data_IF_109244750659
#
_entry.id   IF_109244750659
#
_cell.length_a   1.000
_cell.length_b   1.000
_cell.length_c   1.000
_cell.angle_alpha   90.00
_cell.angle_beta   90.00
_cell.angle_gamma   90.00
#
_symmetry.space_group_name_H-M   'P 1'
#
loop_
_entity.id
_entity.type
_entity.pdbx_description
1 polymer ?
#
# COMPACT_ATOMS: atom_id res chain seq x y z
N UNK A 1 79.30 65.06 -8.35
CA UNK A 1 78.95 64.17 -6.91
C UNK A 1 77.57 64.03 -7.40
N UNK A 2 76.74 63.56 -8.32
CA UNK A 2 74.99 62.99 -7.61
C UNK A 2 74.38 61.69 -7.30
N UNK A 3 74.22 61.41 -6.56
CA UNK A 3 73.62 60.59 -6.09
C UNK A 3 72.59 60.00 -6.72
N UNK A 4 72.20 58.53 -7.07
CA UNK A 4 71.06 58.74 -7.78
C UNK A 4 70.89 57.34 -7.06
N UNK A 5 69.40 57.30 -6.48
CA UNK A 5 68.68 56.76 -5.19
C UNK A 5 67.28 55.75 -6.94
N UNK A 6 67.80 54.60 -6.84
CA UNK A 6 66.87 53.41 -7.44
C UNK A 6 65.45 53.17 -6.61
N UNK A 7 64.52 53.53 -6.28
CA UNK A 7 63.40 53.46 -5.50
C UNK A 7 62.58 52.24 -6.78
N UNK A 8 63.04 50.09 -5.75
CA UNK A 8 62.36 49.68 -6.71
C UNK A 8 60.65 49.49 -5.93
N UNK A 9 60.05 49.83 -6.80
CA UNK A 9 58.39 49.46 -6.51
C UNK A 9 57.90 47.81 -6.53
N UNK A 10 57.56 47.08 -5.19
CA UNK A 10 57.10 46.31 -4.95
C UNK A 10 55.93 46.19 -5.37
N UNK A 11 55.30 45.36 -6.42
CA UNK A 11 53.84 45.23 -6.85
C UNK A 11 53.46 44.27 -5.86
N UNK A 12 52.35 44.43 -4.96
CA UNK A 12 51.68 43.09 -4.19
C UNK A 12 50.59 43.06 -5.44
N UNK A 13 50.72 41.54 -5.60
CA UNK A 13 49.23 40.81 -6.22
C UNK A 13 48.80 40.10 -5.06
N UNK A 14 47.18 40.78 -4.79
CA UNK A 14 46.53 40.27 -4.01
C UNK A 14 45.45 39.45 -4.93
N UNK A 15 45.62 38.28 -4.76
CA UNK A 15 45.34 36.91 -5.17
C UNK A 15 43.64 36.95 -3.87
N UNK A 16 42.53 37.05 -4.57
CA UNK A 16 41.34 37.77 -4.37
C UNK A 16 40.94 35.88 -4.43
N UNK A 17 40.95 34.93 -3.25
CA UNK A 17 40.39 34.14 -3.44
C UNK A 17 38.65 33.62 -3.20
N UNK A 18 37.65 33.61 -4.29
CA UNK A 18 36.35 33.46 -4.17
C UNK A 18 36.45 31.67 -3.17
N UNK A 19 35.71 32.11 -2.17
CA UNK A 19 34.93 30.84 -1.47
C UNK A 19 33.44 30.58 -2.11
N UNK A 20 33.36 29.85 -3.06
CA UNK A 20 32.43 29.36 -3.50
C UNK A 20 31.53 28.41 -2.11
N UNK A 21 30.83 29.33 -1.69
CA UNK A 21 29.81 28.90 -0.98
C UNK A 21 28.85 27.92 -1.46
N UNK A 22 29.07 26.35 -1.31
CA UNK A 22 28.05 25.32 -2.36
C UNK A 22 26.83 25.69 -0.97
N UNK A 23 25.91 26.21 -1.61
CA UNK A 23 24.49 26.11 -0.78
C UNK A 23 23.61 24.97 -0.90
N UNK A 24 23.80 24.24 0.51
CA UNK A 24 23.14 23.05 0.43
C UNK A 24 21.77 23.66 0.24
N UNK A 25 21.19 23.39 -0.77
CA UNK A 25 19.51 23.60 -0.83
C UNK A 25 19.24 22.03 0.05
N UNK A 26 18.53 22.45 1.08
CA UNK A 26 17.52 21.51 1.66
C UNK A 26 16.43 20.44 0.34
N UNK A 27 16.63 19.48 0.08
CA UNK A 27 16.21 18.31 -0.65
C UNK A 27 14.71 18.73 -0.11
N UNK A 28 13.67 19.14 -1.08
CA UNK A 28 12.08 19.52 -1.05
C UNK A 28 11.91 17.92 -0.65
N UNK A 29 11.25 17.85 0.43
CA UNK A 29 10.88 16.19 0.62
C UNK A 29 9.61 15.75 -0.06
N UNK A 30 9.33 15.42 -1.48
CA UNK A 30 8.31 14.74 -2.34
C UNK A 30 7.17 14.81 -1.38
N UNK A 31 6.10 15.08 -1.54
CA UNK A 31 4.84 14.79 -0.52
C UNK A 31 4.82 13.02 -0.50
N UNK A 32 4.65 12.51 0.70
CA UNK A 32 4.50 11.49 0.97
C UNK A 32 3.32 10.50 0.98
N UNK A 33 3.03 9.88 -0.16
CA UNK A 33 2.15 9.14 -0.55
C UNK A 33 1.44 7.77 0.09
N UNK A 34 0.28 7.29 -0.10
CA UNK A 34 -0.08 6.68 1.17
C UNK A 34 0.38 7.28 2.71
N UNK A 35 -0.50 7.80 3.55
CA UNK A 35 0.01 8.59 4.67
C UNK A 35 0.80 8.21 5.09
N UNK A 36 2.45 9.01 4.67
CA UNK A 36 3.64 8.58 5.24
C UNK A 36 4.60 7.42 4.45
N UNK A 37 3.91 7.47 3.31
CA UNK A 37 5.01 6.37 2.54
C UNK A 37 5.64 6.39 1.15
N UNK A 38 5.59 6.04 0.12
CA UNK A 38 6.56 6.42 -0.78
C UNK A 38 6.07 5.94 -2.47
N UNK A 39 6.83 6.29 -3.74
CA UNK A 39 6.21 5.21 -4.50
C UNK A 39 6.70 3.77 -4.71
N UNK A 40 5.64 3.29 -5.15
CA UNK A 40 6.64 1.78 -5.31
C UNK A 40 7.04 1.85 -6.94
N UNK A 41 8.44 1.10 -7.16
CA UNK A 41 8.61 1.24 -8.64
C UNK A 41 7.55 -0.06 -9.66
N UNK A 42 8.13 0.31 -10.57
CA UNK A 42 7.51 -0.33 -11.67
C UNK A 42 8.01 -2.11 -10.97
N UNK A 43 6.86 -2.96 -10.85
CA UNK A 43 7.10 -4.46 -11.29
C UNK A 43 8.06 -4.34 -9.25
N UNK A 44 7.75 -3.30 -8.54
CA UNK A 44 7.82 -4.06 -7.40
C UNK A 44 6.92 -5.25 -6.66
N UNK A 45 5.33 -4.45 -6.90
CA UNK A 45 4.64 -5.36 -6.68
C UNK A 45 3.50 -5.90 -7.64
N UNK A 46 4.28 -6.88 -8.60
CA UNK A 46 3.37 -7.46 -9.67
C UNK A 46 2.01 -7.44 -9.34
N UNK A 47 1.50 -8.28 -8.64
CA UNK A 47 0.34 -9.00 -7.91
C UNK A 47 -1.19 -8.02 -7.64
N UNK A 48 0.13 -6.79 -7.19
CA UNK A 48 -1.09 -5.21 -7.21
C UNK A 48 -1.85 -5.33 -8.31
N UNK A 49 -3.77 -4.85 -8.13
CA UNK A 49 -4.69 -4.97 -8.83
C UNK A 49 -5.06 -3.74 -8.29
N UNK A 50 -5.84 -2.90 -8.86
CA UNK A 50 -7.03 -1.15 -9.13
C UNK A 50 -8.24 -2.32 -9.64
N UNK A 51 -9.41 -1.85 -9.40
CA UNK A 51 -10.53 -1.94 -8.93
C UNK A 51 -11.13 -0.92 -9.34
N UNK A 52 -12.39 -0.93 -10.93
CA UNK A 52 -12.90 0.53 -10.98
C UNK A 52 -13.73 1.20 -10.06
N UNK A 53 -14.64 0.53 -9.07
CA UNK A 53 -14.97 1.16 -7.97
C UNK A 53 -14.47 1.99 -6.57
N UNK A 54 -13.11 2.22 -6.81
CA UNK A 54 -11.52 2.70 -6.32
C UNK A 54 -11.47 1.94 -5.30
N UNK A 55 -11.58 0.63 -5.28
CA UNK A 55 -11.03 -0.28 -4.09
C UNK A 55 -9.31 -0.87 -5.01
N UNK A 56 -8.51 -1.48 -4.10
CA UNK A 56 -7.24 -2.65 -4.56
C UNK A 56 -7.62 -3.80 -4.61
N UNK A 57 -6.97 -4.52 -4.46
CA UNK A 57 -6.85 -6.39 -4.89
C UNK A 57 -5.34 -6.54 -4.90
N UNK A 58 -5.54 -8.02 -5.14
CA UNK A 58 -4.29 -8.35 -5.43
C UNK A 58 -4.82 -9.82 -5.69
N UNK A 59 -3.77 -10.46 -6.62
CA UNK A 59 -3.99 -11.19 -7.76
C UNK A 59 -4.12 -12.76 -6.74
N UNK A 60 -4.63 -13.59 -6.47
CA UNK A 60 -4.89 -14.77 -5.68
C UNK A 60 -4.62 -16.09 -6.70
N UNK A 61 -5.27 -15.75 -7.95
CA UNK A 61 -4.63 -16.84 -8.86
C UNK A 61 -4.79 -16.03 -10.62
N UNK A 62 -4.43 -16.31 -11.30
CA UNK A 62 -4.45 -15.41 -12.66
C UNK A 62 -5.01 -14.60 -13.29
N UNK A 63 -6.36 -15.28 -12.69
CA UNK A 63 -7.71 -14.76 -13.13
C UNK A 63 -8.97 -15.09 -12.15
N UNK A 64 -8.07 -14.77 -10.60
CA UNK A 64 -8.74 -14.38 -9.79
C UNK A 64 -8.25 -13.37 -8.49
N UNK A 65 -9.07 -12.64 -8.21
CA UNK A 65 -8.53 -11.37 -7.40
C UNK A 65 -8.98 -11.51 -5.96
N UNK A 66 -8.08 -11.44 -5.00
CA UNK A 66 -8.74 -11.15 -4.06
C UNK A 66 -8.70 -9.60 -3.14
N UNK A 67 -10.07 -9.34 -2.52
CA UNK A 67 -10.03 -8.02 -2.44
C UNK A 67 -11.23 -8.06 -1.36
N UNK A 68 -11.45 -6.81 -0.60
CA UNK A 68 -12.61 -6.55 0.16
C UNK A 68 -14.23 -6.76 0.17
N UNK A 69 -15.05 -7.34 1.30
CA UNK A 69 -16.03 -7.54 0.58
C UNK A 69 -17.09 -6.52 0.52
N UNK A 70 -16.68 -5.10 1.55
CA UNK A 70 -17.14 -4.18 1.55
C UNK A 70 -17.36 -3.44 -0.05
N UNK A 71 -16.20 -3.71 -0.54
CA UNK A 71 -15.68 -3.66 -2.31
C UNK A 71 -16.64 -3.77 -3.39
N UNK A 72 -17.51 -4.77 -2.86
CA UNK A 72 -18.44 -5.32 -4.51
C UNK A 72 -19.86 -5.98 -3.65
N UNK A 73 -20.96 -5.82 -4.34
CA UNK A 73 -22.52 -5.67 -3.86
C UNK A 73 -22.87 -7.22 -3.85
N UNK A 74 -22.26 -8.26 -3.14
CA UNK A 74 -23.16 -9.38 -3.12
C UNK A 74 -22.00 -10.04 -3.79
N UNK A 75 -23.10 -11.38 -4.29
CA UNK A 75 -22.34 -12.44 -4.88
C UNK A 75 -23.29 -12.79 -6.04
N UNK A 76 -22.62 -13.49 -7.39
CA UNK A 76 -22.79 -13.93 -8.41
C UNK A 76 -22.70 -13.29 -9.92
N UNK A 77 -22.86 -13.47 -10.78
CA UNK A 77 -22.51 -12.76 -12.03
C UNK A 77 -22.27 -11.43 -12.35
N UNK A 78 -21.24 -11.21 -12.53
CA UNK A 78 -20.84 -9.57 -12.41
C UNK A 78 -19.87 -9.36 -13.72
N UNK A 79 -20.17 -8.80 -14.30
CA UNK A 79 -19.28 -7.98 -15.50
C UNK A 79 -18.95 -6.10 -15.22
N UNK A 80 -19.64 -5.78 -14.09
CA UNK A 80 -19.45 -4.03 -14.22
C UNK A 80 -18.00 -4.14 -13.75
N UNK A 81 -17.08 -4.87 -13.26
CA UNK A 81 -15.91 -4.42 -12.55
C UNK A 81 -14.60 -4.81 -13.36
N UNK A 82 -13.90 -3.13 -13.88
CA UNK A 82 -12.81 -3.45 -14.52
C UNK A 82 -11.46 -3.57 -13.55
N UNK A 83 -10.77 -4.19 -13.93
CA UNK A 83 -9.52 -4.83 -13.04
C UNK A 83 -8.41 -4.01 -13.75
N UNK A 84 -7.46 -3.42 -13.36
CA UNK A 84 -5.99 -3.18 -14.15
C UNK A 84 -4.78 -3.62 -13.22
N UNK A 85 -4.06 -4.07 -14.11
CA UNK A 85 -3.16 -4.54 -13.29
C UNK A 85 -1.84 -4.08 -14.36
N UNK A 86 -0.37 -4.94 -14.00
CA UNK A 86 0.80 -5.11 -14.29
C UNK A 86 1.51 -3.58 -14.54
N UNK A 87 1.25 -2.55 -13.76
CA UNK A 87 1.61 -0.87 -13.66
C UNK A 87 1.13 -0.77 -12.45
N UNK A 88 2.64 0.26 -12.21
CA UNK A 88 2.34 0.59 -10.62
C UNK A 88 1.80 2.27 -11.23
N UNK A 89 1.94 2.71 -12.80
CA UNK A 89 1.20 4.49 -12.76
C UNK A 89 -0.55 3.72 -14.03
N UNK A 90 -1.01 4.12 -13.15
CA UNK A 90 -2.20 3.81 -13.95
C UNK A 90 -2.84 4.50 -15.32
N UNK A 91 -2.35 5.14 -15.74
CA UNK A 91 -1.99 5.49 -17.06
C UNK A 91 -0.66 5.37 -17.87
N UNK A 92 -0.09 4.36 -17.57
CA UNK A 92 1.09 3.59 -18.42
C UNK A 92 0.33 3.53 -19.36
N UNK A 93 0.68 2.91 -20.77
CA UNK A 93 -0.20 2.29 -21.81
C UNK A 93 0.59 0.77 -21.88
N UNK A 94 0.97 0.49 -20.81
CA UNK A 94 0.93 -0.92 -21.04
C UNK A 94 0.32 -2.51 -19.85
N UNK A 95 -0.68 -0.97 -19.29
CA UNK A 95 -1.84 -1.45 -18.13
C UNK A 95 -2.74 -2.37 -18.77
N UNK A 96 -3.13 -3.65 -18.14
CA UNK A 96 -4.05 -4.93 -18.63
C UNK A 96 -4.94 -4.55 -17.98
N UNK A 97 -6.50 -4.00 -18.53
CA UNK A 97 -7.36 -3.98 -18.18
C UNK A 97 -8.55 -5.07 -18.44
N UNK A 98 -9.10 -5.84 -17.47
CA UNK A 98 -9.45 -7.22 -17.44
C UNK A 98 -10.89 -7.09 -16.80
N UNK A 99 -12.00 -7.53 -17.34
CA UNK A 99 -13.45 -6.85 -16.93
C UNK A 99 -13.89 -8.31 -15.87
N UNK A 100 -14.30 -8.28 -14.84
CA UNK A 100 -14.67 -9.00 -13.85
C UNK A 100 -16.04 -10.11 -14.61
N UNK A 101 -15.58 -11.55 -14.44
CA UNK A 101 -17.09 -12.77 -15.21
C UNK A 101 -18.10 -12.87 -14.11
N UNK A 102 -17.47 -12.74 -12.39
CA UNK A 102 -18.46 -13.11 -11.37
C UNK A 102 -17.36 -12.67 -10.08
N UNK A 103 -18.60 -12.82 -9.25
CA UNK A 103 -18.25 -11.91 -7.66
C UNK A 103 -18.52 -13.18 -6.28
N UNK A 104 -17.90 -13.03 -5.60
CA UNK A 104 -18.22 -14.39 -4.63
C UNK A 104 -17.70 -13.41 -2.74
N UNK A 105 -18.62 -12.74 -2.77
CA UNK A 105 -18.53 -12.49 -1.12
C UNK A 105 -18.59 -13.31 -0.10
N UNK A 106 -17.68 -12.84 0.86
CA UNK A 106 -17.74 -13.79 2.33
C UNK A 106 -19.61 -13.80 2.42
N UNK A 107 -19.28 -15.41 3.03
CA UNK A 107 -21.14 -15.66 3.34
C UNK A 107 -21.03 -15.55 4.78
N UNK A 108 -22.19 -14.53 4.55
CA UNK A 108 -22.41 -13.75 5.95
C UNK A 108 -21.86 -12.72 6.04
N UNK A 109 -21.18 -12.35 5.73
CA UNK A 109 -20.68 -10.87 5.52
C UNK A 109 -21.79 -10.09 5.81
N UNK A 110 -22.20 -8.82 6.77
CA UNK A 110 -23.20 -8.14 7.09
C UNK A 110 -22.06 -6.61 7.53
N UNK A 111 -21.40 -6.37 7.13
CA UNK A 111 -20.77 -5.42 7.60
C UNK A 111 -19.59 -5.20 8.55
N UNK A 112 -19.80 -6.68 9.53
CA UNK A 112 -18.46 -6.49 10.69
C UNK A 112 -18.28 -7.74 10.28
N UNK A 113 -16.44 -7.63 10.67
CA UNK A 113 -15.71 -9.01 9.91
C UNK A 113 -15.91 -9.43 9.04
N UNK A 114 -15.25 -10.28 8.73
CA UNK A 114 -15.36 -11.18 7.46
C UNK A 114 -15.58 -10.21 6.05
N UNK A 115 -14.93 -9.34 6.01
CA UNK A 115 -14.46 -8.78 4.70
C UNK A 115 -13.51 -8.77 3.79
N UNK A 116 -13.75 -9.79 3.03
CA UNK A 116 -13.03 -10.40 1.83
C UNK A 116 -14.15 -10.87 0.94
N UNK A 117 -13.58 -10.88 -0.24
CA UNK A 117 -14.16 -11.24 -1.37
C UNK A 117 -13.49 -12.20 -2.88
N UNK A 118 -13.75 -12.75 -3.73
CA UNK A 118 -13.05 -12.97 -4.79
C UNK A 118 -13.88 -12.54 -6.01
N UNK A 119 -13.25 -11.85 -6.82
CA UNK A 119 -13.21 -11.10 -8.23
C UNK A 119 -13.31 -12.47 -9.10
N UNK A 120 -13.82 -13.05 -9.88
CA UNK A 120 -13.20 -13.58 -11.26
C UNK A 120 -13.42 -12.80 -12.59
N UNK A 121 -12.04 -13.39 -12.79
CA UNK A 121 -12.09 -12.07 -14.24
C UNK A 121 -12.08 -13.19 -15.51
N UNK A 122 -12.84 -12.46 -16.42
CA UNK A 122 -12.89 -12.83 -17.48
C UNK A 122 -11.75 -13.43 -18.46
N UNK A 123 -11.09 -12.91 -18.58
CA UNK A 123 -9.71 -13.07 -18.91
C UNK A 123 -8.60 -13.50 -18.10
N UNK A 124 -7.42 -14.23 -17.98
CA UNK A 124 -5.90 -13.81 -17.14
C UNK A 124 -5.53 -12.62 -17.28
N UNK A 125 -4.99 -12.35 -16.25
CA UNK A 125 -3.82 -11.40 -15.78
C UNK A 125 -2.19 -11.58 -16.09
N UNK A 126 -1.62 -12.02 -17.10
CA UNK A 126 -0.54 -12.80 -16.91
C UNK A 126 0.37 -11.95 -16.10
N UNK A 127 0.65 -11.94 -14.95
CA UNK A 127 1.27 -11.46 -13.64
C UNK A 127 1.35 -12.28 -12.73
N UNK A 128 2.87 -12.60 -12.00
CA UNK A 128 2.81 -13.01 -10.88
C UNK A 128 1.94 -13.10 -9.53
N UNK A 129 1.38 -14.15 -9.17
CA UNK A 129 0.35 -14.01 -7.99
C UNK A 129 1.15 -13.44 -6.56
N UNK A 130 -0.15 -13.34 -5.54
CA UNK A 130 0.03 -13.49 -4.43
C UNK A 130 -0.25 -14.26 -3.65
N UNK A 131 0.50 -15.37 -2.61
CA UNK A 131 0.39 -16.36 -2.11
C UNK A 131 -0.28 -15.19 -0.27
N UNK A 132 -1.48 -16.35 0.06
CA UNK A 132 -2.39 -15.69 1.38
C UNK A 132 -1.44 -16.52 2.45
N UNK A 133 -1.47 -16.23 3.61
CA UNK A 133 -0.87 -16.93 4.87
C UNK A 133 -2.18 -17.87 5.31
N UNK A 134 -1.39 -18.74 5.23
CA UNK A 134 -2.65 -20.18 6.19
C UNK A 134 -2.58 -20.57 7.20
N UNK A 135 -2.14 -19.71 7.96
CA UNK A 135 -1.85 -19.82 9.64
C UNK A 135 -1.29 -18.54 10.23
N UNK A 136 -1.50 -18.58 11.34
CA UNK A 136 -1.09 -16.97 11.91
C UNK A 136 0.51 -16.84 12.11
N UNK A 137 1.51 -17.83 11.57
CA UNK A 137 2.95 -17.89 12.03
C UNK A 137 3.39 -16.15 11.42
N UNK A 138 2.64 -15.86 10.54
CA UNK A 138 2.75 -14.09 9.79
C UNK A 138 2.41 -12.78 10.60
N UNK A 139 0.89 -13.06 11.24
CA UNK A 139 0.20 -12.15 12.05
C UNK A 139 0.82 -11.04 12.83
N UNK A 140 2.19 -11.24 12.74
CA UNK A 140 2.97 -10.05 13.53
C UNK A 140 4.24 -9.66 13.13
N UNK A 141 4.65 -8.72 13.29
CA UNK A 141 5.64 -7.89 13.12
C UNK A 141 5.76 -6.59 12.38
N UNK A 142 6.42 -6.02 10.76
CA UNK A 142 6.35 -5.14 10.23
C UNK A 142 5.74 -5.78 8.94
N UNK A 143 4.07 -4.85 8.36
CA UNK A 143 3.50 -5.49 6.97
C UNK A 143 4.10 -4.46 6.51
N UNK A 144 4.19 -4.78 4.60
CA UNK A 144 3.74 -3.46 3.48
C UNK A 144 2.42 -3.48 3.18
N UNK A 145 2.01 -1.86 3.09
CA UNK A 145 0.75 -1.96 2.52
C UNK A 145 0.68 -1.43 1.35
N UNK A 146 0.07 -1.90 0.26
CA UNK A 146 0.10 -0.46 -1.20
C UNK A 146 -0.80 -0.95 -1.82
N UNK A 147 -1.20 0.72 -2.81
CA UNK A 147 -1.96 1.12 -3.46
C UNK A 147 -2.32 1.82 -4.08
N UNK A 148 -3.31 2.07 -4.45
CA UNK A 148 -3.73 4.15 -5.24
C UNK A 148 -4.18 4.99 -4.42
N UNK A 149 -4.62 4.25 -3.38
CA UNK A 149 -5.33 5.12 -2.04
C UNK A 149 -5.01 6.74 -2.15
N UNK A 150 -5.75 7.75 -1.19
CA UNK A 150 -5.36 8.79 -1.20
C UNK A 150 -3.97 9.04 -0.45
N UNK A 151 -3.37 10.13 -0.04
CA UNK A 151 -1.95 10.31 0.20
C UNK A 151 -2.11 11.21 1.42
N UNK A 152 -3.40 11.49 1.78
CA UNK A 152 -3.89 11.65 3.46
C UNK A 152 -5.65 11.95 3.77
N UNK A 153 -5.71 11.80 4.60
CA UNK A 153 -7.17 11.80 4.41
C UNK A 153 -8.15 12.89 4.02
N UNK A 154 -9.09 12.48 3.23
CA UNK A 154 -10.08 13.35 2.47
C UNK A 154 -8.95 13.82 0.87
N UNK A 155 -7.46 13.50 0.88
CA UNK A 155 -7.16 13.43 -0.27
C UNK A 155 -8.41 12.62 -1.34
N UNK A 156 -7.16 12.83 -3.04
CA UNK A 156 -7.81 12.34 -4.18
C UNK A 156 -6.75 10.94 -3.84
N UNK A 157 -7.24 9.77 -4.70
CA UNK A 157 -6.45 9.06 -5.02
C UNK A 157 -5.37 8.98 -5.60
N UNK A 158 -4.47 7.81 -5.93
CA UNK A 158 -3.72 8.46 -6.60
C UNK A 158 -3.18 7.88 -7.89
N UNK A 159 -2.68 8.18 -9.13
CA UNK A 159 -2.40 7.75 -10.29
C UNK A 159 -1.17 6.97 -9.77
N UNK A 160 -0.19 6.84 -9.08
CA UNK A 160 0.82 5.85 -8.98
C UNK A 160 0.92 4.98 -7.54
N UNK A 161 0.98 4.04 -7.76
CA UNK A 161 1.26 2.64 -7.06
C UNK A 161 2.10 3.81 -5.84
N UNK A 162 1.21 3.38 -4.30
CA UNK A 162 2.18 4.03 -3.42
C UNK A 162 2.34 2.46 -2.01
N UNK A 163 3.21 2.95 -1.51
CA UNK A 163 3.47 1.90 -0.49
C UNK A 163 4.13 2.46 0.96
N UNK A 164 3.63 1.91 1.71
CA UNK A 164 4.24 2.10 3.09
C UNK A 164 4.55 1.00 4.02
N UNK A 165 5.28 0.85 5.63
CA UNK A 165 5.40 0.02 5.83
C UNK A 165 4.91 0.33 7.69
N UNK A 166 3.93 -0.63 8.19
CA UNK A 166 2.83 -0.54 8.88
C UNK A 166 3.49 -1.58 10.00
N UNK A 167 3.72 -1.33 11.45
CA UNK A 167 4.14 -2.34 12.46
C UNK A 167 2.86 -2.65 13.03
N UNK A 168 2.35 -4.25 13.24
CA UNK A 168 1.81 -4.71 14.47
C UNK A 168 1.55 -4.09 15.06
N UNK A 169 0.02 -3.86 15.47
CA UNK A 169 -0.89 -3.60 17.08
C UNK A 169 -1.53 -4.55 17.80
N UNK A 170 -1.12 -5.14 18.84
CA UNK A 170 -1.94 -6.24 19.32
C UNK A 170 -3.00 -5.65 19.41
N UNK A 171 -4.02 -7.05 19.36
CA UNK A 171 -5.61 -7.01 19.79
C UNK A 171 -5.68 -5.77 21.22
N UNK A 172 -5.74 -6.11 22.01
CA UNK A 172 -5.60 -5.46 23.56
C UNK A 172 -5.67 -3.67 23.21
N UNK A 173 -4.48 -2.95 22.87
CA UNK A 173 -4.26 -2.22 22.16
C UNK A 173 -5.50 -1.73 21.37
N UNK A 174 -5.81 -2.64 20.04
CA UNK A 174 -6.87 -1.99 19.05
C UNK A 174 -8.02 -2.44 19.67
N UNK A 175 -8.09 -3.20 20.86
CA UNK A 175 -9.77 -3.22 21.38
C UNK A 175 -9.71 -2.01 22.35
N UNK A 176 -8.66 -1.09 22.91
CA UNK A 176 -8.58 0.06 23.04
C UNK A 176 -9.06 1.52 22.64
N UNK A 177 -8.66 1.20 21.13
CA UNK A 177 -9.19 2.39 19.99
C UNK A 177 -10.52 1.77 19.47
N UNK A 178 -10.96 0.66 19.22
CA UNK A 178 -12.41 -0.19 18.82
C UNK A 178 -13.03 -1.28 20.10
N UNK A 179 -13.83 -0.98 20.08
CA UNK A 179 -14.62 -1.78 20.94
C UNK A 179 -15.22 -2.45 20.15
N UNK A 180 -15.69 -2.59 18.87
CA UNK A 180 -16.38 -3.35 18.06
C UNK A 180 -15.46 -4.21 16.80
N UNK A 181 -13.96 -4.45 17.26
CA UNK A 181 -13.38 -4.88 16.83
C UNK A 181 -13.35 -6.66 16.84
N UNK A 182 -13.62 -7.62 15.87
CA UNK A 182 -13.85 -8.79 15.71
C UNK A 182 -12.30 -9.43 15.90
N UNK A 183 -11.74 -9.44 16.95
CA UNK A 183 -10.26 -10.00 17.36
C UNK A 183 -10.21 -10.99 16.38
N UNK A 184 -10.51 -12.11 16.62
CA UNK A 184 -10.25 -13.27 15.62
C UNK A 184 -10.18 -13.19 13.98
N UNK A 185 -10.91 -12.19 13.96
CA UNK A 185 -11.15 -12.29 12.29
C UNK A 185 -10.26 -10.52 11.76
N UNK A 186 -10.02 -9.88 12.41
CA UNK A 186 -9.43 -8.44 12.14
C UNK A 186 -7.55 -8.88 13.04
N UNK A 187 -6.97 -8.17 12.04
CA UNK A 187 -5.78 -7.51 12.85
C UNK A 187 -5.93 -6.05 12.33
N UNK A 188 -4.42 -5.48 13.26
CA UNK A 188 -4.51 -4.22 13.45
C UNK A 188 -3.02 -3.64 13.34
N UNK A 189 -2.91 -2.97 12.50
CA UNK A 189 -1.27 -2.22 11.99
C UNK A 189 -1.53 -0.69 11.82
N UNK A 190 -0.02 -0.31 12.34
CA UNK A 190 -0.01 1.53 12.04
C UNK A 190 0.91 1.89 13.48
N UNK A 191 1.52 2.96 13.29
CA UNK A 191 1.88 4.08 14.25
C UNK A 191 1.02 4.28 15.60
N UNK A 192 0.51 3.34 16.08
CA UNK A 192 -1.01 3.64 17.54
C UNK A 192 -0.64 5.15 17.92
N UNK A 193 0.78 5.09 18.33
CA UNK A 193 0.99 6.40 19.61
C UNK A 193 1.34 7.66 18.50
N UNK A 194 1.46 7.51 17.52
CA UNK A 194 2.03 8.84 17.27
C UNK A 194 1.24 9.11 15.75
N UNK A 195 0.83 8.26 15.01
CA UNK A 195 -0.08 8.28 13.75
C UNK A 195 0.82 8.29 12.56
N UNK A 196 0.21 8.76 10.97
CA UNK A 196 1.24 9.65 10.51
C UNK A 196 1.82 8.35 9.14
N UNK A 197 1.31 7.48 9.62
CA UNK A 197 1.59 5.89 8.24
C UNK A 197 0.36 5.23 8.71
N UNK A 198 -0.69 5.07 7.21
CA UNK A 198 -1.85 4.20 7.11
C UNK A 198 -1.96 4.27 5.78
N UNK A 199 -2.67 3.24 5.50
CA UNK A 199 -3.98 3.31 4.47
C UNK A 199 -4.79 4.22 4.48
N UNK A 200 -5.46 4.37 3.38
CA UNK A 200 -6.52 5.16 3.28
C UNK A 200 -7.45 5.32 2.30
N UNK A 201 -8.61 6.34 1.99
CA UNK A 201 -9.64 6.21 1.01
C UNK A 201 -9.33 5.76 -0.46
N UNK A 202 -9.49 4.72 -1.00
CA UNK A 202 -8.73 3.91 -1.84
C UNK A 202 -8.23 2.45 -2.22
N UNK A 203 -7.18 2.37 -0.85
CA UNK A 203 -6.57 0.91 -1.07
C UNK A 203 -7.53 0.23 -0.15
N UNK A 204 -8.59 0.03 0.41
CA UNK A 204 -9.69 -0.50 0.28
C UNK A 204 -9.76 -2.17 -0.46
N UNK A 205 -9.72 -3.17 0.35
CA UNK A 205 -9.90 -4.65 -0.39
C UNK A 205 -8.13 -4.55 -1.34
N UNK A 206 -7.30 -4.27 -0.93
CA UNK A 206 -5.88 -3.87 -1.43
C UNK A 206 -5.12 -4.60 0.01
N UNK A 207 -4.16 -5.66 -0.43
CA UNK A 207 -3.54 -6.00 0.38
C UNK A 207 -2.73 -5.48 1.31
N UNK A 208 -2.33 -6.10 2.68
CA UNK A 208 -1.50 -6.09 3.74
C UNK A 208 -0.33 -7.33 3.79
N UNK A 209 1.11 -7.28 3.25
CA UNK A 209 1.62 -8.23 3.07
C UNK A 209 3.04 -8.56 3.40
N UNK A 210 3.64 -9.21 3.58
CA UNK A 210 5.40 -9.66 4.72
C UNK A 210 5.88 -10.30 3.94
N UNK A 211 7.32 -10.59 3.90
CA UNK A 211 8.12 -11.66 3.27
C UNK A 211 7.94 -12.66 4.50
N UNK A 212 8.02 -13.86 3.77
CA UNK A 212 8.18 -15.31 4.70
C UNK A 212 9.79 -15.38 4.59
N UNK A 213 9.94 -16.80 5.37
CA UNK A 213 11.14 -17.26 5.69
C UNK A 213 12.07 -17.40 4.24
N UNK A 214 11.38 -17.25 3.28
CA UNK A 214 11.67 -18.05 1.91
C UNK A 214 12.38 -16.30 0.74
N UNK A 215 12.02 -15.25 1.62
CA UNK A 215 11.53 -13.97 1.11
C UNK A 215 11.10 -13.97 0.32
N UNK A 216 9.86 -14.58 -0.31
CA UNK A 216 8.89 -14.63 -1.01
C UNK A 216 7.66 -13.53 -0.13
N UNK A 217 6.73 -13.12 -1.30
CA UNK A 217 5.57 -12.25 -0.88
C UNK A 217 4.39 -13.00 -0.31
N UNK A 218 3.85 -13.01 0.87
CA UNK A 218 2.89 -13.56 1.68
C UNK A 218 1.67 -12.38 1.66
N UNK A 219 0.54 -12.36 1.66
CA UNK A 219 -0.38 -11.89 2.14
C UNK A 219 -1.16 -11.92 3.60
N UNK A 220 -1.05 -10.97 4.48
CA UNK A 220 -1.37 -11.25 5.56
C UNK A 220 -2.65 -10.70 5.98
N UNK A 221 -2.79 -9.45 5.11
CA UNK A 221 -4.47 -8.88 5.73
C UNK A 221 -5.13 -8.05 4.15
N UNK A 222 -6.65 -7.85 4.50
CA UNK A 222 -6.65 -7.20 3.56
C UNK A 222 -7.34 -5.83 4.11
N UNK A 223 -6.84 -4.42 3.47
CA UNK A 223 -7.63 -3.31 3.88
C UNK A 223 -8.86 -3.65 4.12
N UNK A 224 -9.40 -2.97 5.14
CA UNK A 224 -10.62 -3.54 5.52
C UNK A 224 -10.90 -2.08 6.04
N UNK A 225 -10.80 -1.10 7.29
CA UNK A 225 -11.73 -0.24 7.75
C UNK A 225 -10.71 0.55 8.71
N UNK A 226 -11.05 1.45 9.16
CA UNK A 226 -10.47 2.64 10.40
C UNK A 226 -11.08 3.98 10.60
N UNK A 227 -10.63 4.03 11.69
CA UNK A 227 -11.12 6.06 11.76
C UNK A 227 -10.63 7.20 11.33
N UNK A 228 -10.47 7.33 10.24
CA UNK A 228 -9.83 7.97 9.43
C UNK A 228 -8.59 7.49 8.94
N UNK A 229 -7.56 8.39 8.54
CA UNK A 229 -6.16 7.80 8.05
C UNK A 229 -4.88 8.07 8.93
N UNK A 230 -4.13 6.95 9.13
CA UNK A 230 -2.73 7.80 9.95
C UNK A 230 -3.23 8.70 11.36
N UNK A 231 -4.38 8.15 12.03
CA UNK A 231 -4.63 9.30 13.04
C UNK A 231 -4.22 8.70 14.36
N UNK A 232 -3.23 9.23 15.20
CA UNK A 232 -2.91 8.43 16.48
C UNK A 232 -3.93 7.97 17.25
N UNK A 233 -3.62 7.36 17.71
CA UNK A 233 -4.45 6.30 18.72
C UNK A 233 -5.59 5.29 17.96
N UNK A 234 -5.42 5.30 16.35
CA UNK A 234 -6.66 4.81 15.51
C UNK A 234 -5.88 3.99 14.64
N UNK A 235 -5.65 2.93 14.61
CA UNK A 235 -4.41 2.15 13.67
C UNK A 235 -5.82 1.27 12.35
N UNK A 236 -4.94 1.14 11.29
CA UNK A 236 -6.03 1.08 10.62
C UNK A 236 -6.19 -0.34 10.75
N UNK A 237 -7.56 -1.06 10.43
CA UNK A 237 -7.85 -2.56 10.41
C UNK A 237 -8.03 -2.93 9.36
N UNK A 238 -7.88 -3.95 9.55
CA UNK A 238 -7.57 -5.37 8.21
C UNK A 238 -7.98 -6.34 8.52
N UNK A 239 -8.69 -7.17 7.49
CA UNK A 239 -9.13 -8.70 7.65
C UNK A 239 -8.25 -9.58 8.01
N UNK A 240 -8.45 -10.37 8.95
CA UNK A 240 -6.90 -11.42 8.80
C UNK A 240 -7.27 -12.94 8.17
N UNK A 241 -5.79 -12.55 7.15
CA UNK A 241 -5.83 -13.88 5.74
C UNK A 241 -5.88 -15.18 6.64
N UNK A 242 -5.20 -15.51 7.86
CA UNK A 242 -5.30 -16.68 7.89
C UNK A 242 -5.78 -17.08 8.51
N UNK A 243 -6.63 -16.56 9.10
CA UNK A 243 -8.42 -16.87 10.14
C UNK A 243 -9.17 -17.32 8.74
N UNK A 244 -9.49 -16.70 7.29
CA UNK A 244 -10.11 -17.08 6.02
C UNK A 244 -9.32 -18.07 5.28
N UNK A 245 -8.42 -18.18 5.41
CA UNK A 245 -7.32 -19.10 4.07
C UNK A 245 -8.24 -20.46 3.55
N UNK A 246 -8.76 -21.24 4.77
CA UNK A 246 -9.61 -22.36 3.89
C UNK A 246 -10.53 -21.99 3.29
N UNK A 247 -11.44 -20.87 3.63
CA UNK A 247 -12.98 -20.31 3.32
C UNK A 247 -12.32 -19.65 1.78
N UNK A 248 -11.15 -18.78 1.73
CA UNK A 248 -11.16 -18.17 1.13
C UNK A 248 -10.73 -19.62 -0.43
N UNK A 249 -9.75 -20.14 -0.10
CA UNK A 249 -9.11 -21.46 -0.87
C UNK A 249 -10.74 -22.14 -1.66
N UNK A 250 -11.60 -22.50 -0.67
CA UNK A 250 -12.50 -23.24 -0.84
C UNK A 250 -13.79 -22.69 -1.88
N UNK A 251 -13.76 -20.92 -1.56
CA UNK A 251 -14.64 -20.54 -2.30
C UNK A 251 -13.96 -20.15 -3.61
N UNK A 252 -12.34 -20.12 -3.88
CA UNK A 252 -11.58 -20.39 -4.85
C UNK A 252 -11.99 -20.92 -6.32
N UNK A 253 -12.14 -22.51 -5.79
CA UNK A 253 -12.16 -23.76 -6.28
C UNK A 253 -13.77 -23.65 -6.89
N UNK A 254 -14.70 -23.08 -6.62
CA UNK A 254 -16.18 -22.80 -7.01
C UNK A 254 -16.14 -21.47 -7.93
N UNK A 255 -15.44 -20.87 -8.12
CA UNK A 255 -15.39 -19.59 -9.58
C UNK A 255 -14.65 -19.88 -10.90
#
# INVERSE_FOLDING_TARGET
MKLLSVLKRCSVAAAAVALATVGFQPASAAPQPIVGGERAEQGEFPFMVRLSMGCGGALYAKDIVLTAAHCVDGSGDDTSITVTGGVADLESPDAVEVRSAKVLQAPGYNGTGKDWALVKLAEPIDQPTLKIATDGAYDEGTFTVAGWGADKEGGSQQRHLLKADVPFVPDSDCQGAYSELVADEELCAGLLDTGGVDSCQGDSGGPMFRKDDSDEWVQVGIVSWGQGCARPGYPGVYTQVSHFAADIAAAADTL
#
